data_IF_621027925257
#
_entry.id   IF_621027925257
#
_cell.length_a   1.000
_cell.length_b   1.000
_cell.length_c   1.000
_cell.angle_alpha   90.00
_cell.angle_beta   90.00
_cell.angle_gamma   90.00
#
_symmetry.space_group_name_H-M   'P 1'
#
loop_
_entity.id
_entity.type
_entity.pdbx_description
1 polymer ?
#
# COMPACT_ATOMS: atom_id res chain seq x y z
N UNK A 1 -2.06 -30.24 3.40
CA UNK A 1 -1.97 -28.60 3.59
C UNK A 1 -2.03 -28.06 2.12
N UNK A 2 -2.72 -26.97 2.68
CA UNK A 2 -3.13 -26.02 1.27
C UNK A 2 -2.10 -25.05 0.89
N UNK A 3 -1.82 -25.05 -0.43
CA UNK A 3 -0.53 -24.53 -0.40
C UNK A 3 -1.16 -23.03 -1.66
N UNK A 4 -0.75 -22.29 -1.10
CA UNK A 4 -1.42 -20.63 -0.96
C UNK A 4 -0.77 -19.95 -2.05
N UNK A 5 0.19 -20.35 -2.34
CA UNK A 5 0.63 -20.46 -3.64
C UNK A 5 -0.09 -20.26 -5.09
N UNK A 6 -0.35 -21.55 -4.79
CA UNK A 6 -1.13 -22.09 -5.92
C UNK A 6 -2.96 -21.63 -6.32
N UNK A 7 -3.32 -21.86 -4.78
CA UNK A 7 -4.55 -21.19 -4.52
C UNK A 7 -4.54 -19.91 -4.92
N UNK A 8 -3.64 -19.00 -5.21
CA UNK A 8 -3.45 -17.45 -5.04
C UNK A 8 -3.00 -16.94 -6.52
N UNK A 9 -2.74 -18.29 -7.18
CA UNK A 9 -2.18 -17.79 -8.12
C UNK A 9 -2.78 -17.00 -9.59
N UNK A 10 -4.06 -16.68 -9.79
CA UNK A 10 -4.89 -15.87 -10.02
C UNK A 10 -4.89 -14.53 -9.42
N UNK A 11 -3.88 -14.55 -8.93
CA UNK A 11 -3.71 -12.60 -7.95
C UNK A 11 -3.03 -11.72 -8.57
N UNK A 12 -3.24 -11.16 -9.08
CA UNK A 12 -1.98 -9.85 -9.64
C UNK A 12 -1.96 -8.92 -8.22
N UNK A 13 -0.49 -8.15 -7.93
CA UNK A 13 -0.16 -7.42 -6.60
C UNK A 13 -0.03 -6.55 -7.30
N UNK A 14 -0.20 -4.71 -6.61
CA UNK A 14 0.22 -3.81 -7.12
C UNK A 14 0.93 -2.58 -5.66
N UNK A 15 1.54 -3.36 -4.87
CA UNK A 15 2.11 -3.10 -4.29
C UNK A 15 2.71 -1.79 -3.83
N UNK A 16 3.44 -1.28 -2.36
CA UNK A 16 3.88 0.32 -2.14
C UNK A 16 3.66 1.47 -1.95
N UNK A 17 4.31 2.45 -1.96
CA UNK A 17 3.86 3.55 -0.86
C UNK A 17 3.31 4.59 -1.23
N UNK A 18 2.68 5.42 -0.29
CA UNK A 18 1.30 6.25 -1.01
C UNK A 18 1.61 7.30 -2.20
N UNK A 19 1.12 7.47 -2.56
CA UNK A 19 1.21 8.77 -3.81
C UNK A 19 1.96 8.66 -5.32
N UNK A 20 2.60 6.86 -5.00
CA UNK A 20 2.52 6.38 -6.62
C UNK A 20 2.09 6.36 -7.66
N UNK A 21 0.87 6.40 -7.70
CA UNK A 21 -0.03 6.19 -8.66
C UNK A 21 -0.56 5.07 -8.77
N UNK A 22 -0.65 3.92 -7.98
CA UNK A 22 -1.38 2.68 -7.94
C UNK A 22 -2.47 2.72 -8.30
N UNK A 23 -3.02 3.16 -7.71
CA UNK A 23 -4.68 3.02 -8.05
C UNK A 23 -5.30 3.37 -9.28
N UNK A 24 -4.58 4.81 -9.57
CA UNK A 24 -4.84 5.02 -11.23
C UNK A 24 -4.34 3.87 -12.18
N UNK A 25 -3.05 3.31 -11.97
CA UNK A 25 -2.90 2.09 -13.04
C UNK A 25 -3.70 0.74 -12.89
N UNK A 26 -4.20 0.55 -11.48
CA UNK A 26 -4.96 -0.36 -11.22
C UNK A 26 -6.09 -0.69 -11.46
N UNK A 27 -6.97 0.51 -11.38
CA UNK A 27 -8.22 0.46 -12.32
C UNK A 27 -7.92 0.30 -13.96
N UNK A 28 -7.34 0.96 -14.29
CA UNK A 28 -7.17 0.97 -15.75
C UNK A 28 -6.79 -0.30 -16.49
N UNK A 29 -5.40 -1.13 -15.74
CA UNK A 29 -5.60 -2.57 -15.49
C UNK A 29 -7.15 -3.64 -15.63
N UNK A 30 -7.65 -3.05 -14.38
CA UNK A 30 -9.20 -4.29 -13.60
C UNK A 30 -9.92 -3.76 -15.15
N UNK A 31 -9.97 -2.66 -15.49
CA UNK A 31 -11.07 -2.33 -16.61
C UNK A 31 -10.28 -2.56 -18.00
N UNK A 32 -9.60 -2.51 -18.46
CA UNK A 32 -8.99 -3.07 -19.53
C UNK A 32 -8.83 -4.77 -19.85
N UNK A 33 -8.67 -5.19 -18.94
CA UNK A 33 -8.87 -6.79 -18.31
C UNK A 33 -9.82 -7.75 -17.84
N UNK A 34 -10.97 -6.95 -17.56
CA UNK A 34 -11.66 -7.21 -16.79
C UNK A 34 -11.73 -8.32 -15.20
N UNK A 35 -10.62 -7.28 -14.61
CA UNK A 35 -9.83 -8.25 -13.28
C UNK A 35 -10.97 -7.63 -12.12
N UNK A 36 -10.98 -8.54 -11.37
CA UNK A 36 -11.69 -8.26 -10.04
C UNK A 36 -10.72 -7.14 -9.38
N UNK A 37 -11.56 -6.07 -9.05
CA UNK A 37 -10.53 -4.83 -8.63
C UNK A 37 -10.61 -5.26 -6.95
N UNK A 38 -9.33 -5.11 -6.16
CA UNK A 38 -9.56 -5.38 -4.90
C UNK A 38 -8.48 -3.94 -4.07
N UNK A 39 -9.05 -3.33 -3.70
CA UNK A 39 -8.48 -1.82 -2.66
C UNK A 39 -8.07 -2.02 -1.79
N UNK A 40 -7.27 -2.11 -1.25
CA UNK A 40 -7.03 -2.44 0.52
C UNK A 40 -7.62 -1.12 1.45
N UNK A 41 -7.36 0.29 1.20
CA UNK A 41 -7.74 1.03 1.74
C UNK A 41 -9.38 0.93 1.86
N UNK A 42 -10.22 0.64 0.49
CA UNK A 42 -11.83 0.22 0.65
C UNK A 42 -12.09 -0.69 1.61
N UNK A 43 -11.15 -1.72 2.18
CA UNK A 43 -11.61 -2.46 3.75
C UNK A 43 -10.60 -2.32 4.82
N UNK A 44 -10.21 -1.20 4.72
CA UNK A 44 -9.57 -0.87 6.11
C UNK A 44 -10.58 -0.73 6.66
N UNK A 45 -11.91 0.12 7.58
CA UNK A 45 -12.49 -0.02 8.00
C UNK A 45 -13.03 -1.16 8.58
N UNK A 46 -13.34 -2.07 7.99
CA UNK A 46 -13.98 -3.28 8.26
C UNK A 46 -12.71 -4.11 8.37
N UNK A 47 -11.65 -3.90 8.22
CA UNK A 47 -10.54 -4.97 8.83
C UNK A 47 -10.43 -4.44 10.15
N UNK A 48 -10.07 -3.15 10.48
CA UNK A 48 -10.19 -2.18 11.93
C UNK A 48 -11.26 -2.73 12.54
N UNK A 49 -12.85 -3.26 11.97
CA UNK A 49 -13.76 -3.82 12.96
C UNK A 49 -13.53 -5.13 13.46
N UNK A 50 -12.87 -6.03 12.25
CA UNK A 50 -12.61 -7.20 12.73
C UNK A 50 -11.45 -7.87 13.31
N UNK A 51 -10.59 -6.40 13.75
CA UNK A 51 -9.23 -6.64 14.52
C UNK A 51 -9.51 -7.30 15.88
N UNK A 52 -8.73 -8.40 16.30
CA UNK A 52 -8.68 -8.76 17.56
C UNK A 52 -7.27 -8.53 18.58
N UNK A 53 -7.36 -8.40 19.29
CA UNK A 53 -6.21 -8.34 20.56
C UNK A 53 -5.26 -9.22 20.49
N UNK A 54 -5.74 -10.35 20.21
CA UNK A 54 -4.71 -12.02 20.07
C UNK A 54 -4.23 -11.92 18.67
N UNK A 55 -5.13 -11.58 17.42
CA UNK A 55 -4.33 -11.45 16.71
C UNK A 55 -3.59 -10.23 15.82
N UNK A 56 -4.12 -9.19 15.97
CA UNK A 56 -4.13 -7.80 15.28
C UNK A 56 -3.45 -7.04 16.52
N UNK A 57 -3.25 -6.94 17.98
CA UNK A 57 -2.99 -5.78 18.85
C UNK A 57 -2.72 -4.43 18.34
N UNK A 58 -1.82 -4.34 17.40
CA UNK A 58 -1.38 -2.94 16.79
C UNK A 58 -2.79 -2.26 15.99
N UNK A 59 -3.21 -2.97 14.90
CA UNK A 59 -5.04 -2.45 14.56
C UNK A 59 -5.47 -2.21 15.80
N UNK A 60 -5.69 -2.93 16.58
CA UNK A 60 -6.61 -3.14 17.54
C UNK A 60 -6.72 -1.87 18.97
N UNK A 61 -5.55 -1.51 18.99
CA UNK A 61 -5.05 -0.29 19.71
C UNK A 61 -5.66 0.97 19.14
N UNK A 62 -5.22 0.99 17.90
CA UNK A 62 -6.12 2.08 17.00
C UNK A 62 -7.39 2.53 16.41
N UNK A 63 -7.84 1.03 16.56
CA UNK A 63 -9.38 1.04 16.18
C UNK A 63 -10.79 2.18 16.46
N UNK A 64 -10.94 2.27 17.32
CA UNK A 64 -11.47 3.50 17.93
C UNK A 64 -10.66 5.13 18.26
N UNK A 65 -9.76 5.05 17.21
CA UNK A 65 -9.05 6.03 16.98
C UNK A 65 -10.00 7.39 15.70
N UNK A 66 -10.07 8.12 15.97
CA UNK A 66 -10.43 9.25 14.76
C UNK A 66 -9.45 9.32 14.28
N UNK A 67 -9.63 9.51 12.43
CA UNK A 67 -8.23 9.80 11.73
C UNK A 67 -7.91 11.25 12.71
N UNK A 68 -8.39 12.23 13.38
CA UNK A 68 -7.65 12.90 13.96
C UNK A 68 -6.62 12.64 15.13
N UNK A 69 -7.28 11.64 16.00
CA UNK A 69 -6.73 11.38 16.83
C UNK A 69 -5.12 10.10 16.94
N UNK A 70 -5.35 9.51 15.77
CA UNK A 70 -3.99 8.49 15.18
C UNK A 70 -3.17 9.95 14.73
N UNK A 71 -3.93 10.67 13.81
CA UNK A 71 -2.80 11.33 13.35
C UNK A 71 -1.56 12.69 13.99
N UNK A 72 -3.28 13.33 14.73
CA UNK A 72 -2.79 14.52 15.63
C UNK A 72 -2.13 14.24 16.85
N UNK A 73 -2.25 13.49 17.77
CA UNK A 73 -1.06 13.78 19.14
C UNK A 73 -0.25 12.75 19.10
N UNK A 74 -0.43 11.42 18.01
CA UNK A 74 1.03 10.74 17.92
C UNK A 74 2.00 10.94 17.08
N UNK A 75 1.78 11.80 16.10
CA UNK A 75 2.63 12.09 14.97
C UNK A 75 3.54 12.87 15.29
N UNK A 76 3.00 14.01 16.22
CA UNK A 76 3.84 14.98 16.61
C UNK A 76 4.90 14.75 17.75
N UNK A 77 4.35 13.51 18.52
CA UNK A 77 5.27 13.05 19.34
C UNK A 77 5.90 11.79 19.06
N UNK A 78 5.79 11.31 18.45
CA UNK A 78 7.17 10.39 18.27
C UNK A 78 7.69 10.67 17.10
N UNK A 79 9.31 10.29 17.00
CA UNK A 79 10.00 10.43 16.00
C UNK A 79 9.67 9.85 14.72
N UNK A 80 10.14 10.18 13.57
CA UNK A 80 9.67 9.76 12.22
C UNK A 80 9.97 7.95 12.18
N UNK A 81 11.21 7.71 12.78
CA UNK A 81 11.82 6.52 12.61
C UNK A 81 10.44 4.90 13.42
N UNK A 82 9.79 5.35 14.76
CA UNK A 82 8.97 4.82 15.25
C UNK A 82 7.61 4.68 14.55
N UNK A 83 7.44 5.88 14.04
CA UNK A 83 6.16 6.00 12.69
C UNK A 83 6.30 5.43 11.73
N UNK A 84 7.48 4.94 10.80
CA UNK A 84 7.69 4.16 10.04
C UNK A 84 7.51 2.74 10.73
N UNK A 85 7.87 2.34 11.69
CA UNK A 85 7.50 1.60 12.72
C UNK A 85 6.32 0.85 12.98
N UNK A 86 5.74 1.53 13.23
CA UNK A 86 4.14 1.49 13.42
C UNK A 86 3.16 1.23 12.49
N UNK A 87 3.74 2.28 11.55
CA UNK A 87 2.50 1.65 9.95
C UNK A 87 3.27 0.17 9.36
N UNK A 88 4.47 0.14 9.49
CA UNK A 88 4.73 -1.54 9.32
C UNK A 88 3.71 -2.51 9.81
N UNK A 89 3.83 -2.18 11.25
CA UNK A 89 3.25 -2.91 12.01
C UNK A 89 1.84 -3.19 11.78
N UNK A 90 0.61 -1.91 11.72
CA UNK A 90 -0.44 -2.42 11.12
C UNK A 90 -0.55 -2.86 10.05
N UNK A 91 0.32 -2.75 8.78
CA UNK A 91 0.52 -3.30 7.51
C UNK A 91 0.57 -4.64 7.71
N UNK A 92 1.90 -5.07 8.31
CA UNK A 92 1.63 -6.41 8.88
C UNK A 92 0.62 -7.93 9.39
N UNK A 93 -0.08 -6.66 10.42
CA UNK A 93 -1.07 -7.46 10.41
C UNK A 93 -2.13 -7.63 9.57
N UNK A 94 -2.69 -6.04 8.87
CA UNK A 94 -3.85 -6.26 7.84
C UNK A 94 -3.80 -7.17 6.45
N UNK A 95 -2.38 -7.51 6.58
CA UNK A 95 -2.19 -8.61 5.23
C UNK A 95 -3.00 -9.71 5.93
N UNK A 96 -3.23 -10.46 6.92
CA UNK A 96 -4.04 -11.34 6.88
C UNK A 96 -5.09 -11.37 7.06
N UNK A 97 -5.90 -9.91 7.08
CA UNK A 97 -7.10 -9.75 7.02
C UNK A 97 -7.60 -9.64 5.38
N UNK A 98 -6.56 -9.10 4.64
CA UNK A 98 -6.61 -9.32 3.01
C UNK A 98 -6.40 -10.46 3.22
N UNK A 99 -5.93 -11.46 3.59
CA UNK A 99 -5.52 -13.07 2.65
C UNK A 99 -6.68 -13.30 3.04
N UNK A 100 -7.58 -13.24 3.77
CA UNK A 100 -8.83 -13.71 4.37
C UNK A 100 -9.62 -13.43 3.56
N UNK A 101 -9.90 -11.95 3.15
CA UNK A 101 -10.81 -11.49 1.84
C UNK A 101 -10.53 -12.18 0.60
N UNK A 102 -9.41 -12.45 0.03
CA UNK A 102 -8.66 -13.01 -0.90
C UNK A 102 -9.17 -14.80 -0.83
N UNK A 103 -8.87 -15.35 -0.11
CA UNK A 103 -9.25 -16.82 -0.17
C UNK A 103 -11.11 -17.12 -0.13
N UNK A 104 -11.66 -16.00 0.36
CA UNK A 104 -13.20 -16.17 -0.07
C UNK A 104 -13.56 -15.59 -1.08
N UNK A 105 -12.82 -14.83 -1.98
CA UNK A 105 -13.40 -15.10 -3.36
C UNK A 105 -13.47 -16.10 -4.55
N UNK A 106 -14.29 -16.05 -5.00
CA UNK A 106 -14.18 -17.23 -6.11
C UNK A 106 -13.02 -16.36 -7.31
N UNK A 107 -12.56 -17.98 -7.39
CA UNK A 107 -11.43 -17.95 -8.45
C UNK A 107 -11.85 -17.48 -10.46
N UNK A 108 -12.72 -17.47 -10.72
CA UNK A 108 -13.26 -17.34 -11.94
C UNK A 108 -13.01 -16.24 -12.64
N UNK A 109 -12.26 -15.18 -12.14
CA UNK A 109 -11.66 -13.98 -12.80
C UNK A 109 -10.41 -13.76 -12.10
N UNK A 110 -9.33 -13.20 -12.98
CA UNK A 110 -7.94 -12.71 -12.49
C UNK A 110 -8.98 -11.73 -10.99
N UNK A 111 -7.91 -11.43 -9.44
CA UNK A 111 -7.95 -10.02 -9.40
C UNK A 111 -6.86 -9.49 -9.08
N UNK A 112 -7.31 -8.37 -9.31
CA UNK A 112 -5.83 -7.21 -9.20
C UNK A 112 -5.98 -6.35 -7.54
N UNK A 113 -5.05 -6.50 -7.14
CA UNK A 113 -5.10 -6.19 -5.53
C UNK A 113 -4.00 -5.48 -5.64
N UNK A 114 -4.49 -4.06 -4.63
CA UNK A 114 -3.28 -2.68 -4.76
C UNK A 114 -3.81 -2.09 -3.41
N UNK A 115 -2.54 -2.04 -2.74
CA UNK A 115 -2.34 -1.31 -1.50
C UNK A 115 -0.84 -1.14 -1.17
N UNK A 116 -0.90 -0.40 0.21
CA UNK A 116 0.49 -0.21 1.00
C UNK A 116 0.29 -0.79 1.72
N UNK A 117 -0.11 -2.20 2.57
CA UNK A 117 -0.03 -3.05 3.16
C UNK A 117 0.26 -4.25 2.58
N UNK A 118 0.45 -4.07 0.94
CA UNK A 118 1.06 -5.86 0.11
C UNK A 118 2.67 -5.43 0.57
N UNK A 119 3.19 -5.88 1.04
CA UNK A 119 4.76 -5.81 2.09
C UNK A 119 5.27 -6.66 1.31
N UNK A 120 6.41 -6.56 0.74
CA UNK A 120 7.33 -7.29 -0.16
C UNK A 120 7.15 -8.69 0.01
N UNK A 121 7.77 -9.47 1.31
CA UNK A 121 8.20 -10.40 2.35
C UNK A 121 6.49 -11.03 2.38
N UNK A 122 5.30 -10.50 2.48
CA UNK A 122 4.22 -11.02 3.09
C UNK A 122 3.62 -11.60 1.87
N UNK A 123 4.08 -10.95 0.16
CA UNK A 123 3.74 -11.17 -1.10
C UNK A 123 4.42 -12.17 -1.37
N UNK A 124 5.45 -12.43 -1.29
CA UNK A 124 6.28 -13.09 -2.21
C UNK A 124 5.93 -14.67 -1.78
N UNK A 125 5.91 -15.15 -0.77
CA UNK A 125 5.85 -16.54 -0.29
C UNK A 125 4.81 -17.10 -1.44
N UNK A 126 3.72 -16.12 -1.56
CA UNK A 126 2.13 -16.15 -2.56
C UNK A 126 2.54 -16.29 -3.97
N UNK A 127 3.40 -16.16 -4.73
CA UNK A 127 3.71 -15.88 -5.96
C UNK A 127 4.38 -17.22 -6.36
N UNK A 128 3.58 -17.73 -7.22
CA UNK A 128 3.90 -19.10 -8.10
C UNK A 128 4.51 -18.08 -9.42
N UNK A 129 4.65 -17.31 -9.44
CA UNK A 129 5.15 -16.07 -10.77
C UNK A 129 5.53 -15.05 -10.51
N UNK A 130 6.42 -14.26 -10.26
CA UNK A 130 7.52 -12.99 -9.60
C UNK A 130 6.81 -11.98 -10.75
N UNK A 131 6.54 -12.06 -11.70
CA UNK A 131 5.61 -11.27 -12.94
C UNK A 131 4.37 -11.20 -12.09
N UNK A 132 3.67 -11.55 -11.28
CA UNK A 132 1.89 -11.38 -11.32
C UNK A 132 2.73 -10.25 -9.85
N UNK A 133 3.29 -9.71 -9.26
CA UNK A 133 3.77 -8.05 -8.52
C UNK A 133 4.65 -7.68 -8.66
N UNK A 134 4.38 -6.58 -8.52
CA UNK A 134 5.13 -4.94 -8.85
C UNK A 134 4.80 -4.16 -8.20
N UNK A 135 5.93 -3.32 -6.94
CA UNK A 135 6.03 -2.66 -6.05
C UNK A 135 6.23 -0.79 -6.74
N UNK A 136 5.01 -0.19 -6.87
CA UNK A 136 5.34 1.33 -6.84
C UNK A 136 5.43 2.12 -5.83
N UNK A 137 7.00 2.97 -5.91
CA UNK A 137 7.07 3.50 -4.74
C UNK A 137 7.81 5.15 -5.88
N UNK A 138 7.08 5.92 -5.13
CA UNK A 138 7.80 7.68 -5.79
C UNK A 138 8.66 8.38 -5.54
N UNK A 139 9.68 9.35 -5.56
CA UNK A 139 10.62 9.48 -4.90
C UNK A 139 10.07 11.11 -3.86
N UNK A 140 11.02 11.36 -3.14
CA UNK A 140 9.94 12.27 -2.38
C UNK A 140 9.79 13.24 -3.04
N UNK A 141 10.41 13.75 -3.51
CA UNK A 141 10.49 15.16 -4.23
C UNK A 141 9.15 15.07 -5.23
N UNK A 142 8.99 13.84 -6.00
CA UNK A 142 7.49 13.77 -6.43
C UNK A 142 6.48 13.75 -5.63
N UNK A 143 6.60 12.72 -4.27
CA UNK A 143 5.91 12.56 -3.27
C UNK A 143 5.18 14.41 -3.06
N UNK A 144 6.48 15.14 -2.29
CA UNK A 144 6.02 16.20 -1.38
C UNK A 144 5.09 17.01 -2.45
N UNK A 145 5.75 17.07 -3.87
CA UNK A 145 5.09 17.78 -4.82
C UNK A 145 3.64 17.59 -5.00
N UNK A 146 3.42 16.33 -5.32
CA UNK A 146 1.90 16.11 -5.88
C UNK A 146 1.14 15.63 -3.66
N UNK A 147 1.42 15.66 -2.96
CA UNK A 147 0.32 16.16 -1.68
C UNK A 147 0.55 17.46 -1.79
N UNK A 148 1.38 18.19 -1.88
CA UNK A 148 0.92 19.48 -1.87
C UNK A 148 -0.20 20.37 -2.63
N UNK A 149 -0.30 19.27 -4.05
CA UNK A 149 -1.71 19.51 -4.81
C UNK A 149 -2.94 18.85 -4.13
N UNK A 150 -3.11 17.97 -3.14
CA UNK A 150 -4.71 17.93 -3.02
C UNK A 150 -5.22 18.43 -1.56
N UNK A 151 -6.47 18.87 -2.20
CA UNK A 151 -6.97 20.12 -1.07
C UNK A 151 -7.15 19.29 0.17
N UNK A 152 -7.61 17.65 0.34
CA UNK A 152 -7.87 17.12 1.30
C UNK A 152 -6.65 17.24 2.56
N UNK A 153 -5.56 17.49 2.17
CA UNK A 153 -4.49 17.58 3.05
C UNK A 153 -4.62 18.66 3.61
N UNK A 154 -5.33 19.53 3.21
CA UNK A 154 -4.88 21.29 4.03
C UNK A 154 -5.89 21.22 5.65
N UNK A 155 -7.27 20.50 5.12
CA UNK A 155 -7.82 20.11 6.32
C UNK A 155 -7.50 19.56 7.04
N UNK A 156 -6.42 18.48 6.89
CA UNK A 156 -5.87 17.46 8.08
C UNK A 156 -4.77 18.55 8.62
N UNK A 157 -3.75 19.22 7.85
CA UNK A 157 -3.13 20.00 8.59
C UNK A 157 -3.11 20.80 8.90
N UNK A 158 -4.21 21.81 9.04
CA UNK A 158 -4.89 23.00 9.68
C UNK A 158 -5.55 22.51 11.03
N UNK A 159 -5.67 21.51 11.64
CA UNK A 159 -5.33 21.02 12.80
C UNK A 159 -4.67 21.05 13.56
N UNK A 160 -3.47 21.01 12.98
CA UNK A 160 -2.30 20.98 13.74
C UNK A 160 -1.58 22.60 14.35
N UNK A 161 -1.15 22.59 15.45
CA UNK A 161 -0.08 23.57 15.61
C UNK A 161 0.87 24.29 14.99
N UNK A 162 1.38 23.49 14.52
CA UNK A 162 2.20 23.51 13.15
C UNK A 162 2.40 22.65 12.02
N UNK A 163 1.41 22.97 11.33
CA UNK A 163 1.75 22.47 9.31
C UNK A 163 2.09 22.10 9.39
N UNK A 164 3.34 23.18 9.10
CA UNK A 164 4.63 22.63 7.74
C UNK A 164 5.61 21.50 8.78
N UNK A 165 5.97 21.54 10.28
CA UNK A 165 6.20 20.26 10.79
C UNK A 165 5.62 19.25 10.31
N UNK A 166 4.27 19.21 10.41
CA UNK A 166 3.02 17.90 10.56
C UNK A 166 3.64 17.55 9.54
N UNK A 167 3.56 18.31 8.41
CA UNK A 167 3.65 18.15 7.05
C UNK A 167 4.98 17.22 6.80
N UNK A 168 6.25 18.46 7.07
CA UNK A 168 7.67 17.55 6.61
C UNK A 168 7.84 16.14 7.57
N UNK A 169 7.07 15.85 8.90
CA UNK A 169 7.07 14.83 9.28
C UNK A 169 6.75 13.37 8.42
N UNK A 170 5.39 14.08 8.33
CA UNK A 170 4.62 12.84 7.44
C UNK A 170 5.42 12.48 6.29
N UNK A 171 6.22 13.96 5.47
CA UNK A 171 6.68 13.27 4.06
C UNK A 171 7.73 12.51 4.62
N UNK A 172 8.40 12.87 5.50
CA UNK A 172 9.66 11.60 6.41
C UNK A 172 9.56 10.44 6.36
N UNK A 173 8.27 10.24 7.02
CA UNK A 173 7.73 8.91 7.48
C UNK A 173 7.45 7.83 5.81
N UNK A 174 6.45 8.77 4.90
CA UNK A 174 6.27 8.22 3.83
C UNK A 174 7.07 7.90 2.92
N UNK A 175 8.65 8.30 3.17
CA UNK A 175 9.79 8.17 2.10
C UNK A 175 10.09 7.43 2.66
N UNK A 176 10.82 7.00 4.39
CA UNK A 176 11.01 6.15 4.82
C UNK A 176 10.44 4.81 4.73
N UNK A 177 9.08 4.98 4.50
CA UNK A 177 8.80 3.28 4.32
C UNK A 177 8.57 2.72 3.45
N UNK A 178 8.56 4.15 2.12
CA UNK A 178 8.54 3.69 0.82
C UNK A 178 10.21 3.29 0.51
N UNK A 179 11.55 3.51 1.25
CA UNK A 179 12.82 3.58 1.21
C UNK A 179 12.83 1.56 2.16
N UNK A 180 12.00 1.45 2.77
CA UNK A 180 12.01 -0.10 3.40
C UNK A 180 11.53 -0.67 2.56
N UNK A 181 10.33 -0.73 2.07
CA UNK A 181 9.37 -1.10 0.67
C UNK A 181 10.48 -1.51 -0.65
N UNK A 182 11.07 -0.58 -1.02
CA UNK A 182 12.29 -1.12 -1.81
C UNK A 182 13.39 -1.98 -1.53
N UNK A 183 14.35 -1.75 -0.44
CA UNK A 183 15.17 -2.25 0.06
C UNK A 183 14.26 -3.79 0.24
N UNK A 184 13.55 -4.48 0.89
CA UNK A 184 12.90 -5.80 1.03
C UNK A 184 12.53 -6.30 -0.43
N UNK A 185 11.60 -5.77 -1.20
CA UNK A 185 11.27 -6.10 -2.40
C UNK A 185 12.94 -6.48 -3.70
N UNK A 186 13.82 -5.97 -3.08
CA UNK A 186 15.01 -5.75 -4.10
C UNK A 186 15.78 -7.27 -3.30
N UNK A 187 15.85 -7.17 -1.77
CA UNK A 187 16.20 -7.93 -1.67
C UNK A 187 15.51 -9.61 -1.79
N UNK A 188 14.57 -9.33 -1.85
CA UNK A 188 13.17 -10.85 -2.70
C UNK A 188 13.37 -11.08 -4.38
N UNK A 189 14.62 -10.22 -4.64
CA UNK A 189 14.75 -9.84 -6.54
C UNK A 189 13.04 -9.94 -7.21
N UNK A 190 12.57 -8.95 -6.17
CA UNK A 190 10.44 -8.64 -6.62
C UNK A 190 10.91 -7.04 -7.59
N UNK A 191 9.88 -7.04 -8.49
CA UNK A 191 10.11 -5.59 -9.41
C UNK A 191 9.79 -4.38 -8.59
N UNK A 192 10.51 -3.64 -8.60
CA UNK A 192 9.67 -2.50 -7.94
C UNK A 192 9.83 -1.18 -9.83
N UNK A 193 9.25 -0.08 -9.35
CA UNK A 193 8.59 1.23 -10.51
C UNK A 193 9.01 2.22 -9.69
N UNK A 194 10.31 2.68 -9.80
CA UNK A 194 10.16 4.23 -9.42
C UNK A 194 9.40 5.12 -10.09
N UNK A 195 8.16 6.25 -9.27
CA UNK A 195 7.83 7.23 -9.74
C UNK A 195 8.46 8.80 -9.35
N UNK A 196 9.04 8.96 -10.27
CA UNK A 196 9.40 10.07 -10.29
C UNK A 196 9.00 11.42 -11.13
N UNK A 197 8.27 11.29 -11.70
CA UNK A 197 7.35 12.11 -13.06
C UNK A 197 8.21 12.37 -14.33
N UNK A 198 9.32 10.87 -14.61
CA UNK A 198 9.85 10.83 -15.55
C UNK A 198 8.89 10.15 -16.68
N UNK A 199 8.21 9.43 -16.06
CA UNK A 199 6.49 8.93 -17.06
C UNK A 199 5.68 9.37 -16.57
N UNK A 200 4.63 9.30 -18.11
CA UNK A 200 3.40 9.50 -18.04
C UNK A 200 2.56 8.64 -17.57
N UNK A 201 1.20 8.84 -16.90
CA UNK A 201 0.47 7.63 -16.51
C UNK A 201 0.10 6.25 -17.19
N UNK A 202 0.12 6.76 -19.02
CA UNK A 202 0.30 6.05 -19.74
C UNK A 202 1.68 5.28 -19.99
N UNK A 203 2.44 5.46 -19.48
CA UNK A 203 3.62 5.02 -19.53
C UNK A 203 4.20 4.21 -18.33
N UNK A 204 3.64 4.65 -17.16
CA UNK A 204 3.46 3.45 -16.06
C UNK A 204 2.64 2.38 -16.61
N UNK A 205 1.41 3.13 -17.05
CA UNK A 205 0.75 1.56 -16.98
C UNK A 205 1.50 0.37 -18.37
N UNK A 206 1.64 1.32 -19.00
CA UNK A 206 2.77 0.22 -20.29
C UNK A 206 3.52 -0.86 -19.62
N UNK A 207 4.06 -0.41 -18.58
CA UNK A 207 5.41 -0.82 -17.89
C UNK A 207 5.00 -1.67 -17.09
N UNK A 208 3.87 -1.62 -16.38
CA UNK A 208 3.15 -2.40 -15.25
C UNK A 208 2.35 -3.54 -16.42
N UNK A 209 1.91 -3.59 -16.85
CA UNK A 209 1.24 -4.22 -18.65
C UNK A 209 1.96 -5.72 -18.93
N UNK A 210 3.07 -4.89 -19.11
CA UNK A 210 4.30 -5.51 -19.82
C UNK A 210 4.88 -6.29 -18.59
N UNK A 211 5.18 -5.94 -17.25
CA UNK A 211 6.00 -6.77 -16.14
C UNK A 211 4.79 -8.26 -16.13
N UNK A 212 3.28 -8.09 -16.26
CA UNK A 212 2.61 -8.44 -15.97
C UNK A 212 2.17 -9.65 -16.75
N UNK A 213 3.38 -9.39 -18.43
CA UNK A 213 2.69 -10.14 -19.27
C UNK A 213 1.28 -10.07 -19.99
N UNK A 214 0.76 -9.19 -19.62
CA UNK A 214 -0.67 -8.59 -20.20
C UNK A 214 -0.95 -8.50 -21.63
N UNK A 215 -0.58 -8.77 -22.68
CA UNK A 215 -1.36 -9.25 -23.90
C UNK A 215 -2.44 -7.40 -24.39
#
# INVERSE_FOLDING_TARGET
MVNLAQELSHIYWIGGSPCAGKTTISRKLAAEYGFTYYKCDNCYDDHMSRSTPDQQPYMYKIKDQTWDQVWSTQFCSLSVEEQIEDVIRVYEEQFSLILEDLLSRPKTTPILVEGAALLPHKVAPLLTNSNHAIWMVPTLEFQIEHYKKREWIHRILDQYNDPDLAFSNWMKRDSGFAKKVVKDAKDLSLRTLSVDGSYSVDQSYKLVKRHFGLK
#
